data_IF_514252466871
#
_entry.id   IF_514252466871
#
_cell.length_a   1.000
_cell.length_b   1.000
_cell.length_c   1.000
_cell.angle_alpha   90.00
_cell.angle_beta   90.00
_cell.angle_gamma   90.00
#
_symmetry.space_group_name_H-M   'P 1'
#
loop_
_entity.id
_entity.type
_entity.pdbx_description
1 polymer ?
#
# COMPACT_ATOMS: atom_id res chain seq x y z
N UNK A 1 -45.26 28.23 -40.29
CA UNK A 1 -44.25 27.56 -39.79
C UNK A 1 -43.88 28.04 -38.61
N UNK A 2 -44.10 27.40 -37.36
CA UNK A 2 -43.39 27.52 -36.00
C UNK A 2 -42.42 27.92 -35.86
N UNK A 3 -41.59 29.23 -35.80
CA UNK A 3 -40.13 29.44 -35.51
C UNK A 3 -39.89 28.88 -34.00
N UNK A 4 -39.53 28.01 -33.73
CA UNK A 4 -38.87 27.90 -32.46
C UNK A 4 -37.39 29.02 -31.84
N UNK A 5 -38.10 29.51 -30.94
CA UNK A 5 -36.70 30.47 -30.27
C UNK A 5 -35.92 29.44 -29.52
N UNK A 6 -34.50 29.82 -29.99
CA UNK A 6 -33.16 28.92 -29.34
C UNK A 6 -33.39 29.74 -28.40
N UNK A 7 -33.41 29.21 -27.02
CA UNK A 7 -33.55 29.51 -25.85
C UNK A 7 -32.13 29.11 -25.40
N UNK A 8 -30.76 30.46 -25.29
CA UNK A 8 -29.99 30.48 -24.67
C UNK A 8 -30.05 30.47 -23.41
N UNK A 9 -28.74 29.62 -22.24
CA UNK A 9 -28.66 29.98 -20.99
C UNK A 9 -28.47 31.35 -20.36
N UNK A 10 -28.25 31.38 -19.61
CA UNK A 10 -28.35 32.86 -18.89
C UNK A 10 -27.40 32.96 -18.16
N UNK A 11 -26.04 33.83 -17.65
CA UNK A 11 -25.28 33.64 -17.25
C UNK A 11 -25.49 33.30 -15.36
N UNK A 12 -26.73 33.55 -15.13
CA UNK A 12 -27.06 33.34 -13.73
C UNK A 12 -27.31 31.88 -13.56
N UNK A 13 -28.05 31.22 -14.75
CA UNK A 13 -28.00 29.46 -14.65
C UNK A 13 -26.36 28.79 -14.29
N UNK A 14 -25.74 29.42 -15.22
CA UNK A 14 -24.15 29.19 -15.59
C UNK A 14 -23.55 29.30 -14.11
N UNK A 15 -23.76 30.48 -13.38
CA UNK A 15 -22.98 30.33 -11.85
C UNK A 15 -23.54 29.88 -10.79
N UNK A 16 -25.12 28.99 -10.83
CA UNK A 16 -25.36 28.31 -9.83
C UNK A 16 -24.76 26.98 -10.13
N UNK A 17 -24.78 26.63 -11.61
CA UNK A 17 -24.29 25.00 -11.48
C UNK A 17 -22.73 25.41 -11.21
N UNK A 18 -21.93 25.83 -11.93
CA UNK A 18 -20.58 26.18 -11.01
C UNK A 18 -20.99 26.18 -9.25
N UNK A 19 -21.29 27.23 -8.61
CA UNK A 19 -21.35 26.71 -7.63
C UNK A 19 -21.66 25.36 -6.95
N UNK A 20 -22.70 25.15 -7.10
CA UNK A 20 -22.63 23.50 -6.97
C UNK A 20 -21.51 22.80 -7.17
N UNK A 21 -21.52 22.69 -8.25
CA UNK A 21 -20.17 21.89 -8.94
C UNK A 21 -19.01 22.35 -7.65
N UNK A 22 -18.48 23.31 -7.54
CA UNK A 22 -17.64 23.22 -6.28
C UNK A 22 -17.71 22.97 -5.30
N UNK A 23 -19.04 23.25 -4.68
CA UNK A 23 -19.63 22.85 -3.47
C UNK A 23 -19.53 21.36 -3.30
N UNK A 24 -19.83 20.46 -4.06
CA UNK A 24 -19.65 18.64 -4.19
C UNK A 24 -17.98 18.44 -4.10
N UNK A 25 -17.29 19.17 -4.95
CA UNK A 25 -16.13 19.12 -4.97
C UNK A 25 -15.48 19.45 -3.73
N UNK A 26 -15.62 20.42 -3.30
CA UNK A 26 -15.06 20.50 -1.57
C UNK A 26 -14.92 19.41 -0.39
N UNK A 27 -16.27 18.23 -0.93
CA UNK A 27 -16.29 17.34 -0.10
C UNK A 27 -15.88 16.38 -0.76
N UNK A 28 -15.81 15.92 -1.75
CA UNK A 28 -15.67 14.66 -2.90
C UNK A 28 -14.20 14.72 -2.44
N UNK A 29 -13.16 15.81 -2.87
CA UNK A 29 -11.98 15.83 -3.15
C UNK A 29 -11.01 15.14 -1.63
N UNK A 30 -11.52 15.38 -0.21
CA UNK A 30 -10.43 15.57 0.64
C UNK A 30 -10.84 13.53 1.26
N UNK A 31 -11.93 13.07 0.74
CA UNK A 31 -12.68 11.51 0.60
C UNK A 31 -11.89 10.85 -0.24
N UNK A 32 -11.47 10.62 -1.45
CA UNK A 32 -10.78 10.56 -2.53
C UNK A 32 -9.13 10.41 -1.83
N UNK A 33 -9.07 11.38 -1.85
CA UNK A 33 -7.37 11.30 -0.82
C UNK A 33 -6.96 10.44 0.08
N UNK A 34 -7.83 10.63 1.04
CA UNK A 34 -7.89 9.22 2.04
C UNK A 34 -8.24 7.71 1.73
N UNK A 35 -9.30 7.91 0.67
CA UNK A 35 -9.50 6.46 0.18
C UNK A 35 -8.15 6.05 -0.71
N UNK A 36 -7.69 6.77 -1.10
CA UNK A 36 -6.31 6.21 -2.37
C UNK A 36 -5.14 6.10 -1.53
N UNK A 37 -4.72 6.89 -0.34
CA UNK A 37 -3.78 6.97 0.38
C UNK A 37 -4.14 5.07 1.82
N UNK A 38 -5.13 5.19 2.14
CA UNK A 38 -6.08 3.98 2.33
C UNK A 38 -5.60 2.49 1.77
N UNK A 39 -5.90 2.58 0.32
CA UNK A 39 -5.83 1.69 -0.80
C UNK A 39 -4.28 1.53 -0.86
N UNK A 40 -2.94 2.28 -1.07
CA UNK A 40 -2.41 2.12 -0.69
C UNK A 40 -1.51 1.20 0.18
N UNK A 41 -1.66 1.92 1.05
CA UNK A 41 -1.48 1.05 2.72
C UNK A 41 -2.23 -0.44 2.59
N UNK A 42 -3.02 -0.55 2.33
CA UNK A 42 -3.65 -2.01 2.31
C UNK A 42 -2.88 -2.72 1.12
N UNK A 43 -2.86 -2.38 0.00
CA UNK A 43 -1.71 -2.95 -0.62
C UNK A 43 -0.68 -3.12 -0.57
N UNK A 44 0.36 -2.30 0.58
CA UNK A 44 1.62 -2.84 0.80
C UNK A 44 1.45 -3.90 1.79
N UNK A 45 0.31 -3.45 2.86
CA UNK A 45 0.15 -4.47 3.60
C UNK A 45 -0.33 -6.27 2.98
N UNK A 46 -0.25 -6.50 2.22
CA UNK A 46 -0.65 -7.13 1.56
C UNK A 46 0.65 -8.11 0.61
N UNK A 47 1.54 -7.17 0.57
CA UNK A 47 2.24 -7.44 -0.32
C UNK A 47 3.76 -8.18 0.93
N UNK A 48 3.47 -7.06 1.82
CA UNK A 48 4.70 -7.72 3.10
C UNK A 48 3.89 -8.90 3.64
N UNK A 49 3.10 -9.34 3.92
CA UNK A 49 2.51 -10.70 4.33
C UNK A 49 2.56 -11.47 2.92
N UNK A 50 2.75 -11.18 1.56
CA UNK A 50 3.04 -12.74 0.46
C UNK A 50 4.55 -12.75 1.18
N UNK A 51 5.13 -11.63 0.99
CA UNK A 51 6.55 -11.44 0.92
C UNK A 51 6.85 -12.58 2.54
N UNK A 52 6.74 -12.59 3.34
CA UNK A 52 6.58 -13.02 4.91
C UNK A 52 6.33 -14.47 4.63
N UNK A 53 5.71 -14.99 4.10
CA UNK A 53 4.78 -15.92 3.89
C UNK A 53 5.77 -16.79 2.74
N UNK A 54 6.05 -16.15 1.74
CA UNK A 54 7.23 -16.61 0.83
C UNK A 54 8.92 -16.99 1.29
N UNK A 55 8.98 -16.09 2.51
CA UNK A 55 9.87 -16.39 3.03
C UNK A 55 10.07 -17.64 3.96
N UNK A 56 8.70 -17.82 4.51
CA UNK A 56 9.07 -18.87 5.09
C UNK A 56 8.69 -20.21 4.64
N UNK A 57 8.47 -20.47 3.42
CA UNK A 57 7.94 -21.12 2.48
C UNK A 57 9.58 -21.48 1.76
N UNK A 58 10.55 -20.49 1.37
CA UNK A 58 11.41 -20.76 0.88
C UNK A 58 11.93 -21.85 1.91
N UNK A 59 12.56 -21.08 3.04
CA UNK A 59 12.83 -21.74 4.36
C UNK A 59 13.04 -23.19 4.56
N UNK A 60 11.38 -23.27 4.65
CA UNK A 60 11.21 -25.20 4.56
C UNK A 60 11.26 -25.77 3.05
N UNK A 61 11.37 -24.91 2.01
CA UNK A 61 11.58 -26.00 0.62
C UNK A 61 12.90 -26.18 0.43
N UNK A 62 13.86 -24.95 0.70
CA UNK A 62 15.20 -25.16 0.20
C UNK A 62 16.02 -25.60 1.29
N UNK A 63 15.45 -25.10 3.09
CA UNK A 63 16.29 -25.27 4.27
C UNK A 63 17.28 -24.71 4.16
N UNK A 64 17.13 -23.36 3.99
CA UNK A 64 18.29 -22.25 3.94
C UNK A 64 17.50 -20.83 3.95
N UNK A 65 18.17 -19.61 4.42
CA UNK A 65 17.74 -18.41 4.42
C UNK A 65 17.71 -17.58 2.98
N UNK A 66 16.53 -16.91 3.11
CA UNK A 66 16.78 -16.08 1.95
C UNK A 66 18.54 -15.06 2.10
N UNK A 67 19.30 -15.04 1.59
CA UNK A 67 20.00 -14.03 1.48
C UNK A 67 19.08 -12.54 1.22
N UNK A 68 18.45 -12.68 0.31
CA UNK A 68 17.61 -11.41 -0.59
C UNK A 68 16.20 -11.40 -0.93
N UNK A 69 15.79 -10.51 -1.41
CA UNK A 69 14.20 -10.48 -1.86
C UNK A 69 14.16 -11.65 -2.97
N UNK A 70 15.33 -11.67 -4.01
CA UNK A 70 15.30 -11.80 -5.28
C UNK A 70 15.39 -13.37 -5.09
N UNK A 71 15.71 -14.04 -3.68
CA UNK A 71 15.99 -15.27 -3.95
C UNK A 71 14.65 -15.90 -3.52
N UNK A 72 13.10 -15.17 -3.72
CA UNK A 72 11.72 -15.33 -3.37
C UNK A 72 11.38 -15.28 -4.74
N UNK A 73 12.15 -15.11 -5.51
CA UNK A 73 11.11 -14.66 -7.37
C UNK A 73 10.71 -16.12 -7.92
N UNK A 74 10.54 -16.93 -6.89
CA UNK A 74 9.56 -18.36 -7.64
C UNK A 74 8.62 -18.25 -6.14
N UNK A 75 8.21 -17.43 -5.34
CA UNK A 75 7.54 -17.82 -4.16
C UNK A 75 6.25 -16.26 -4.22
N UNK A 76 7.12 -15.26 -4.87
CA UNK A 76 6.61 -14.22 -4.62
C UNK A 76 5.85 -13.61 -5.96
N UNK A 77 4.39 -13.09 -6.15
CA UNK A 77 3.77 -12.50 -7.02
C UNK A 77 3.75 -10.97 -7.00
N UNK A 78 4.33 -10.42 -8.09
CA UNK A 78 4.02 -8.45 -8.23
C UNK A 78 5.27 -7.92 -7.91
N UNK A 79 5.05 -6.53 -7.87
CA UNK A 79 6.10 -5.74 -7.43
C UNK A 79 6.27 -5.59 -5.97
N UNK A 80 8.57 -5.96 -6.35
CA UNK A 80 8.42 -5.65 -5.03
C UNK A 80 9.91 -4.92 -4.67
N UNK A 81 10.13 -3.77 -5.73
CA UNK A 81 11.00 -3.21 -5.60
C UNK A 81 11.49 -2.17 -4.67
N UNK A 82 10.35 -1.67 -3.75
CA UNK A 82 10.58 -1.08 -2.35
C UNK A 82 10.51 -1.81 -1.58
N UNK A 83 10.68 -3.26 -1.76
CA UNK A 83 10.84 -4.33 -0.35
C UNK A 83 12.00 -4.82 0.04
N UNK A 84 12.71 -4.70 0.87
CA UNK A 84 14.44 -5.77 1.55
C UNK A 84 14.06 -6.17 2.20
N UNK A 85 15.09 -7.65 1.98
CA UNK A 85 14.58 -8.76 3.10
C UNK A 85 16.04 -8.84 3.49
N UNK A 86 16.48 -9.52 5.08
CA UNK A 86 17.47 -9.30 5.42
C UNK A 86 17.57 -10.89 6.19
N UNK A 87 18.09 -11.40 6.41
CA UNK A 87 17.86 -12.56 7.21
C UNK A 87 19.47 -12.62 8.17
N UNK A 88 18.79 -13.05 9.42
CA UNK A 88 20.20 -13.45 10.62
C UNK A 88 20.17 -14.68 11.19
N UNK A 89 20.94 -15.09 11.75
CA UNK A 89 20.15 -16.05 12.78
C UNK A 89 21.11 -15.90 14.01
N UNK A 90 20.88 -15.89 15.17
CA UNK A 90 21.08 -15.60 16.54
C UNK A 90 21.23 -16.42 17.36
N UNK A 91 21.62 -16.73 18.19
CA UNK A 91 21.59 -17.84 19.32
C UNK A 91 20.33 -18.70 18.65
N UNK A 92 20.49 -19.35 18.21
CA UNK A 92 19.65 -20.76 17.26
C UNK A 92 18.57 -20.53 17.10
N UNK A 93 18.06 -18.95 16.56
CA UNK A 93 16.77 -18.46 15.91
C UNK A 93 17.29 -18.06 15.10
N UNK A 94 16.21 -17.82 13.69
CA UNK A 94 16.93 -17.46 12.66
C UNK A 94 15.58 -16.40 12.02
N UNK A 95 16.08 -15.17 11.87
CA UNK A 95 14.90 -14.22 11.93
C UNK A 95 15.24 -13.75 11.01
N UNK A 96 14.00 -13.68 9.93
CA UNK A 96 13.59 -12.98 8.42
C UNK A 96 13.48 -11.51 8.93
N UNK A 97 13.47 -10.30 8.75
CA UNK A 97 13.57 -9.12 8.68
C UNK A 97 12.93 -8.60 7.08
N UNK A 98 11.88 -8.24 6.95
CA UNK A 98 11.08 -7.67 5.54
C UNK A 98 10.99 -6.02 6.00
N UNK A 99 11.31 -5.16 4.77
CA UNK A 99 11.17 -3.71 5.36
C UNK A 99 10.87 -3.27 4.12
N UNK A 100 9.73 -2.43 4.12
CA UNK A 100 9.46 -1.64 3.16
C UNK A 100 9.65 -0.23 3.00
N UNK A 101 10.79 0.20 1.90
CA UNK A 101 11.48 1.17 1.89
C UNK A 101 10.75 2.62 0.77
N UNK A 102 9.55 2.35 0.39
CA UNK A 102 8.49 2.92 -0.57
C UNK A 102 8.42 4.23 0.48
N UNK A 103 7.65 5.14 -0.36
CA UNK A 103 6.88 6.02 -0.15
C UNK A 103 5.31 5.89 0.31
N UNK A 104 4.79 6.63 1.21
CA UNK A 104 3.30 6.75 1.31
C UNK A 104 2.41 5.91 2.30
N UNK A 105 3.11 5.05 3.08
CA UNK A 105 2.53 4.49 4.37
C UNK A 105 3.66 4.67 5.06
N UNK A 106 3.06 5.24 6.63
CA UNK A 106 4.08 4.99 7.68
C UNK A 106 3.77 4.01 8.41
N UNK A 107 4.54 3.67 9.37
CA UNK A 107 4.58 2.26 10.49
C UNK A 107 3.29 2.21 11.19
N UNK A 108 2.34 3.55 11.53
CA UNK A 108 1.06 3.61 12.11
C UNK A 108 -0.01 3.45 11.24
N UNK A 109 0.30 3.91 9.65
CA UNK A 109 -0.27 3.78 8.83
C UNK A 109 -1.16 1.76 8.51
N UNK A 110 0.32 1.23 8.65
CA UNK A 110 0.19 0.16 7.95
C UNK A 110 -0.15 -0.86 9.65
N UNK A 111 0.07 -0.51 10.80
CA UNK A 111 -0.50 -1.14 12.13
C UNK A 111 -1.78 -1.09 12.00
N UNK A 112 -2.31 0.05 11.83
CA UNK A 112 -4.08 0.16 11.46
C UNK A 112 -4.23 -0.95 10.94
N UNK A 113 -3.91 -1.75 9.36
CA UNK A 113 -4.36 -3.01 8.94
C UNK A 113 -3.94 -3.87 9.56
N UNK A 114 -2.53 -4.38 10.39
CA UNK A 114 -1.61 -5.47 10.64
C UNK A 114 -0.71 -5.02 11.87
N UNK A 115 -1.53 -5.36 13.04
CA UNK A 115 -0.82 -5.06 14.45
C UNK A 115 0.58 -5.91 14.18
N UNK A 116 1.13 -7.06 13.42
CA UNK A 116 2.49 -7.46 13.64
C UNK A 116 3.50 -6.53 12.78
N UNK A 117 2.77 -5.57 12.20
CA UNK A 117 3.76 -4.51 11.48
C UNK A 117 5.55 -4.20 12.39
N UNK A 118 6.39 -4.54 12.69
CA UNK A 118 7.17 -3.68 13.44
C UNK A 118 8.08 -2.67 13.29
N UNK A 119 8.57 -1.56 13.72
CA UNK A 119 9.42 -0.43 13.61
C UNK A 119 10.67 -0.75 13.42
N UNK A 120 10.95 -0.69 11.51
CA UNK A 120 12.73 -1.26 11.44
C UNK A 120 13.14 0.04 11.42
N UNK A 121 13.93 0.78 11.81
CA UNK A 121 14.82 1.88 11.55
C UNK A 121 13.53 3.53 11.37
N UNK A 122 12.37 3.48 11.45
CA UNK A 122 11.69 4.16 11.18
C UNK A 122 10.78 4.20 9.88
N UNK A 123 10.91 2.30 9.49
CA UNK A 123 10.35 2.27 8.20
C UNK A 123 9.58 0.85 8.95
N UNK A 124 8.38 0.58 8.17
CA UNK A 124 7.51 -0.84 8.51
C UNK A 124 7.70 -1.53 8.02
N UNK A 125 8.07 -2.81 8.90
CA UNK A 125 9.14 -3.79 8.26
C UNK A 125 8.07 -4.69 9.46
N UNK A 126 8.67 -6.36 8.94
CA UNK A 126 8.08 -7.38 9.82
C UNK A 126 8.98 -8.41 9.87
N UNK A 127 9.49 -9.07 11.02
CA UNK A 127 9.95 -9.78 11.41
C UNK A 127 9.28 -11.28 11.34
N UNK A 128 9.96 -12.35 11.13
CA UNK A 128 9.55 -13.45 10.72
C UNK A 128 10.41 -14.90 12.05
N UNK A 129 10.27 -15.31 12.70
CA UNK A 129 11.08 -16.23 13.25
C UNK A 129 10.76 -17.38 12.97
N UNK A 130 11.66 -17.96 12.42
CA UNK A 130 12.11 -19.57 12.15
C UNK A 130 12.90 -20.36 12.67
N UNK A 131 12.41 -21.98 12.85
CA UNK A 131 13.35 -22.45 13.66
C UNK A 131 13.42 -23.83 13.16
#
# INVERSE_FOLDING_TARGET
>A
MLKKKNEGFTLVELLIVLAVIAALLAIVTPVAVNAVKRAKTTQIASTLRNIAAAAQQYYYTEQDLPDSIDDLGNYIQGNVADYELSAATGSGVSTITIVYNGGGATVDDLRSIWNEVTDVDGKPGVKVEVS
#
